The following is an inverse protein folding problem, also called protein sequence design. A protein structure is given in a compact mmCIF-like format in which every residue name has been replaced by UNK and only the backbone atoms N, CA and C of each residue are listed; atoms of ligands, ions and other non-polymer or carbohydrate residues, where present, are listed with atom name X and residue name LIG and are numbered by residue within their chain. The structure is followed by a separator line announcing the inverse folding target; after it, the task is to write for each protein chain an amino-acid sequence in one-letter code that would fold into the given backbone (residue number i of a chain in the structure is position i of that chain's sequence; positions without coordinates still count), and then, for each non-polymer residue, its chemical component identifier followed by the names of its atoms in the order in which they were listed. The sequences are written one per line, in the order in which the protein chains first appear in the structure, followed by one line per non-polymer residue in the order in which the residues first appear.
data_IF_625350439114
#
_entry.id   IF_625350439114
#
_cell.length_a   1.000
_cell.length_b   1.000
_cell.length_c   1.000
_cell.angle_alpha   90.00
_cell.angle_beta   90.00
_cell.angle_gamma   90.00
#
_symmetry.space_group_name_H-M   'P 1'
#
loop_
_entity.id
_entity.type
_entity.pdbx_description
1 polymer ?
#
# COMPACT_ATOMS: atom_id res chain seq x y z
N UNK A 1 -24.19 -2.98 18.37
CA UNK A 1 -23.09 -3.57 17.31
C UNK A 1 -23.54 -3.87 15.76
N UNK A 2 -24.60 -3.30 15.26
CA UNK A 2 -25.01 -3.33 13.90
C UNK A 2 -24.66 -1.54 13.45
N UNK A 3 -25.02 -0.77 14.07
CA UNK A 3 -24.56 0.31 14.06
C UNK A 3 -22.96 0.69 14.03
N UNK A 4 -22.26 -0.33 14.89
CA UNK A 4 -20.83 -0.05 14.88
C UNK A 4 -20.26 -0.58 13.79
N UNK A 5 -20.56 -1.87 13.30
CA UNK A 5 -20.37 -2.22 11.83
C UNK A 5 -20.55 -1.07 10.63
N UNK A 6 -21.73 -1.15 10.59
CA UNK A 6 -21.93 0.06 9.84
C UNK A 6 -21.08 1.81 9.83
N UNK A 7 -20.91 1.71 10.62
CA UNK A 7 -20.02 3.20 10.90
C UNK A 7 -18.16 2.95 10.46
N UNK A 8 -17.86 1.67 10.85
CA UNK A 8 -16.65 0.90 10.67
C UNK A 8 -16.64 1.28 9.25
N UNK A 9 -17.14 1.07 8.45
CA UNK A 9 -17.67 0.18 6.55
C UNK A 9 -17.61 1.36 6.18
N UNK A 10 -18.40 2.42 6.76
CA UNK A 10 -18.40 3.75 6.11
C UNK A 10 -16.79 4.54 5.72
N UNK A 11 -16.58 4.08 7.35
CA UNK A 11 -15.06 4.87 7.57
C UNK A 11 -14.24 4.19 6.60
N UNK A 12 -14.18 2.72 6.44
CA UNK A 12 -12.86 2.21 5.71
C UNK A 12 -13.50 2.82 4.19
N UNK A 13 -14.65 2.79 3.48
CA UNK A 13 -14.88 2.80 2.04
C UNK A 13 -14.67 4.31 2.09
N UNK A 14 -14.74 5.36 3.01
CA UNK A 14 -14.18 6.61 2.74
C UNK A 14 -12.42 6.57 2.81
N UNK A 15 -12.23 5.94 3.34
CA UNK A 15 -10.20 5.87 3.64
C UNK A 15 -9.55 5.42 2.57
N UNK A 16 -10.24 4.31 1.88
CA UNK A 16 -10.20 3.87 0.67
C UNK A 16 -10.58 4.81 -0.68
N UNK A 17 -11.35 5.64 -0.95
CA UNK A 17 -11.34 6.15 -1.91
C UNK A 17 -10.66 7.80 -2.02
N UNK A 18 -10.07 7.86 -0.73
CA UNK A 18 -9.66 8.99 -0.46
C UNK A 18 -8.35 8.96 -0.74
N UNK A 19 -7.40 7.60 -0.37
CA UNK A 19 -6.40 7.06 -1.12
C UNK A 19 -6.10 7.07 -2.56
N UNK A 20 -6.92 6.16 -3.10
CA UNK A 20 -6.99 5.90 -4.62
C UNK A 20 -6.84 7.63 -5.26
N UNK A 21 -7.74 8.19 -5.04
CA UNK A 21 -8.38 9.89 -5.15
C UNK A 21 -7.08 10.64 -5.45
N UNK A 22 -6.22 10.68 -3.88
CA UNK A 22 -4.87 10.89 -3.88
C UNK A 22 -3.86 10.29 -4.65
N UNK A 23 -3.85 9.28 -4.51
CA UNK A 23 -2.78 8.45 -5.72
C UNK A 23 -2.84 8.86 -6.96
N UNK A 24 -4.14 9.04 -7.31
CA UNK A 24 -4.88 9.76 -8.93
C UNK A 24 -3.98 10.95 -8.74
N UNK A 25 -4.38 11.95 -8.01
CA UNK A 25 -4.18 13.54 -7.92
C UNK A 25 -2.29 13.11 -7.64
N UNK A 26 -1.12 12.51 -7.53
CA UNK A 26 0.08 12.54 -7.22
C UNK A 26 0.58 11.76 -8.27
N UNK A 27 -0.25 11.55 -9.67
CA UNK A 27 0.75 10.85 -10.46
C UNK A 27 0.61 9.22 -10.49
N UNK A 28 0.12 8.57 -9.53
CA UNK A 28 0.15 6.97 -9.06
C UNK A 28 -1.75 6.57 -9.76
N UNK A 29 -2.06 6.72 -10.87
CA UNK A 29 -3.31 6.49 -11.04
C UNK A 29 -3.53 5.18 -11.48
N UNK A 30 -4.80 4.50 -10.57
CA UNK A 30 -4.16 2.62 -11.22
C UNK A 30 -3.94 1.92 -9.69
N UNK A 31 -3.52 3.18 -8.71
CA UNK A 31 -2.83 2.20 -7.31
C UNK A 31 -3.92 2.24 -6.92
N UNK A 32 -4.22 1.23 -6.01
CA UNK A 32 -4.94 0.96 -4.94
C UNK A 32 -4.34 0.68 -3.58
N UNK A 33 -4.98 0.70 -2.06
CA UNK A 33 -4.54 0.56 -1.17
C UNK A 33 -3.65 -0.13 -0.74
N UNK A 34 -3.73 -1.97 -1.18
CA UNK A 34 -2.62 -2.86 -1.22
C UNK A 34 -1.83 -2.28 -2.02
N UNK A 35 -1.23 -1.83 -2.48
CA UNK A 35 -0.27 -1.07 -3.06
C UNK A 35 0.38 -0.44 -2.33
N UNK A 36 0.11 -0.05 -1.55
CA UNK A 36 0.41 1.31 -0.61
C UNK A 36 1.21 0.10 0.66
N UNK A 37 0.42 -0.95 0.49
CA UNK A 37 0.85 -1.74 1.80
C UNK A 37 2.28 -2.58 1.46
N UNK A 38 2.38 -2.92 0.09
CA UNK A 38 3.30 -3.49 -0.02
C UNK A 38 4.55 -2.67 -0.17
N UNK A 39 4.53 -1.36 -0.95
CA UNK A 39 5.72 -0.33 -0.31
C UNK A 39 6.00 -0.49 0.87
N UNK A 40 5.14 -0.24 2.05
CA UNK A 40 5.65 -0.01 3.14
C UNK A 40 6.24 -0.91 3.78
N UNK A 41 5.75 -2.18 3.50
CA UNK A 41 6.82 -3.13 3.40
C UNK A 41 8.04 -3.15 3.30
N UNK A 42 8.45 -2.49 2.12
CA UNK A 42 9.49 -3.14 1.16
C UNK A 42 10.47 -1.23 2.11
N UNK A 43 9.88 -0.27 2.32
CA UNK A 43 10.50 0.55 2.84
C UNK A 43 10.92 0.14 4.07
N UNK A 44 10.51 -0.65 4.73
CA UNK A 44 10.93 -1.42 6.35
C UNK A 44 12.06 -2.46 6.05
N UNK A 45 12.15 -2.84 4.48
CA UNK A 45 12.63 -4.02 4.77
C UNK A 45 13.36 -4.19 3.17
N UNK A 46 14.39 -3.27 2.85
CA UNK A 46 14.94 -3.10 1.80
C UNK A 46 14.94 -4.23 0.34
N UNK A 47 14.98 -5.25 1.17
CA UNK A 47 14.72 -6.69 -0.35
C UNK A 47 13.63 -7.27 0.55
N UNK A 48 12.84 -8.33 -0.16
CA UNK A 48 12.07 -9.14 0.16
C UNK A 48 11.58 -10.29 -0.71
N UNK A 49 11.18 -11.33 -0.43
CA UNK A 49 10.24 -12.36 -1.62
C UNK A 49 9.31 -12.50 -1.30
N UNK A 50 8.41 -13.08 -2.66
CA UNK A 50 7.23 -12.83 -2.60
C UNK A 50 6.60 -13.41 -1.55
N UNK A 51 7.42 -14.89 -0.69
CA UNK A 51 6.40 -14.75 0.34
C UNK A 51 6.85 -13.80 1.62
N UNK A 52 7.54 -13.60 1.53
CA UNK A 52 7.60 -12.51 2.83
C UNK A 52 7.38 -11.68 2.53
N UNK A 53 6.52 -10.71 1.23
CA UNK A 53 5.61 -9.77 0.78
C UNK A 53 3.97 -10.16 1.62
N UNK A 54 3.80 -11.16 0.84
CA UNK A 54 2.52 -11.88 1.24
C UNK A 54 2.52 -12.09 3.08
N UNK A 55 3.18 -12.35 3.25
CA UNK A 55 3.21 -12.49 5.31
C UNK A 55 2.83 -11.41 5.33
N UNK A 56 3.78 -10.16 4.81
CA UNK A 56 3.93 -9.07 5.78
C UNK A 56 2.35 -8.35 5.35
N UNK A 57 1.86 -8.40 4.66
CA UNK A 57 0.15 -7.88 3.88
C UNK A 57 -0.91 -8.97 4.02
N UNK A 58 -0.52 -10.16 4.65
CA UNK A 58 -1.76 -10.89 5.47
C UNK A 58 -2.42 -11.14 3.90
N UNK A 59 -1.70 -11.64 2.65
CA UNK A 59 -2.83 -11.78 1.54
C UNK A 59 -2.04 -13.12 1.11
N UNK A 60 -2.71 -13.88 -0.17
CA UNK A 60 -1.91 -15.20 -0.95
C UNK A 60 -1.07 -14.62 -1.71
N UNK A 61 -0.42 -15.93 -2.26
CA UNK A 61 0.83 -15.29 -3.02
C UNK A 61 0.01 -14.71 -4.29
N UNK A 62 -0.79 -15.71 -4.92
CA UNK A 62 -1.38 -15.26 -6.28
C UNK A 62 -1.68 -13.98 -6.18
N UNK A 63 -2.02 -13.14 -5.12
CA UNK A 63 -2.45 -11.74 -5.06
C UNK A 63 -1.78 -11.11 -4.80
N UNK A 64 -0.42 -11.31 -4.12
CA UNK A 64 0.35 -10.48 -4.05
C UNK A 64 1.37 -10.39 -5.81
N UNK A 65 1.16 -11.73 -6.17
CA UNK A 65 1.88 -11.66 -7.78
C UNK A 65 1.46 -11.11 -8.66
N UNK A 66 -0.03 -10.31 -8.27
CA UNK A 66 -0.81 -9.42 -9.44
C UNK A 66 -0.52 -8.15 -9.06
N UNK A 67 -0.43 -7.71 -7.13
CA UNK A 67 0.07 -6.66 -7.30
C UNK A 67 1.31 -5.85 -7.53
N UNK A 68 2.45 -6.90 -7.21
CA UNK A 68 3.74 -6.66 -7.64
C UNK A 68 4.01 -6.36 -9.02
N UNK A 69 3.46 -7.50 -9.83
CA UNK A 69 3.17 -7.34 -11.57
C UNK A 69 3.08 -5.53 -11.94
N UNK A 70 1.66 -5.31 -11.38
CA UNK A 70 1.38 -3.97 -11.76
C UNK A 70 2.98 -2.85 -10.85
N UNK A 71 2.60 -2.85 -9.95
CA UNK A 71 4.27 -2.37 -9.04
C UNK A 71 5.67 -2.03 -10.22
N UNK A 72 5.87 -3.28 -10.81
CA UNK A 72 6.87 -3.43 -11.36
C UNK A 72 6.96 -2.95 -13.08
N UNK A 73 5.65 -2.89 -13.46
CA UNK A 73 5.33 -2.64 -14.68
C UNK A 73 5.30 -1.05 -14.93
N UNK A 74 4.78 -0.49 -13.54
CA UNK A 74 4.82 0.92 -13.25
C UNK A 74 6.18 1.50 -13.28
N UNK A 75 7.10 0.68 -12.34
CA UNK A 75 8.33 1.38 -12.87
C UNK A 75 8.77 1.59 -11.05
N UNK A 76 7.38 0.92 -9.97
CA UNK A 76 7.99 1.11 -8.90
C UNK A 76 9.12 0.09 -8.32
N UNK A 77 9.08 -1.05 -8.34
CA UNK A 77 9.43 -1.99 -7.89
C UNK A 77 10.48 -2.67 -9.25
N UNK A 78 11.51 -3.63 -8.80
CA UNK A 78 12.50 -4.87 -9.90
C UNK A 78 12.82 -6.20 -8.84
N UNK A 79 12.55 -7.07 -9.89
CA UNK A 79 12.70 -8.15 -9.53
C UNK A 79 14.38 -8.24 -9.51
N UNK A 80 15.72 -8.70 -8.52
CA UNK A 80 17.14 -8.86 -8.44
C UNK A 80 17.14 -10.68 -7.89
N UNK A 81 18.32 -10.97 -8.58
CA UNK A 81 18.15 -12.44 -8.33
C UNK A 81 19.51 -12.62 -7.37
N UNK A 82 19.49 -13.58 -6.71
CA UNK A 82 20.81 -13.46 -5.04
C UNK A 82 21.91 -13.82 -5.89
N UNK A 83 22.49 -12.72 -5.54
CA UNK A 83 24.11 -13.34 -6.43
C UNK A 83 24.76 -14.75 -5.80
N UNK A 84 24.43 -15.40 -4.64
CA UNK A 84 24.95 -16.52 -4.56
C UNK A 84 24.23 -17.61 -5.09
N UNK A 85 22.56 -17.42 -5.26
CA UNK A 85 21.52 -18.73 -5.38
C UNK A 85 20.53 -18.05 -6.05
N UNK A 86 21.02 -18.50 -7.58
CA UNK A 86 19.87 -17.90 -8.68
C UNK A 86 18.62 -18.54 -8.24
N UNK A 87 18.07 -19.41 -7.28
CA UNK A 87 17.25 -19.51 -6.90
C UNK A 87 15.93 -18.58 -6.19
N UNK A 88 17.16 -18.06 -5.84
CA UNK A 88 15.92 -16.60 -4.72
C UNK A 88 15.80 -15.30 -5.61
N UNK A 89 14.42 -14.61 -5.61
CA UNK A 89 14.46 -13.56 -6.58
C UNK A 89 13.97 -12.84 -5.73
N UNK A 90 14.60 -11.73 -5.22
CA UNK A 90 14.31 -10.65 -4.32
C UNK A 90 13.40 -9.35 -5.06
N UNK A 91 12.40 -8.73 -4.33
CA UNK A 91 11.88 -7.64 -4.88
C UNK A 91 12.75 -6.67 -4.72
N UNK A 92 12.83 -5.71 -4.89
CA UNK A 92 13.37 -4.29 -4.44
C UNK A 92 12.74 -2.86 -5.49
N UNK A 93 12.46 -2.14 -4.10
CA UNK A 93 12.46 -0.56 -4.66
C UNK A 93 13.31 -0.49 -5.55
N UNK A 94 12.93 0.60 -6.70
CA UNK A 94 13.60 1.28 -7.94
C UNK A 94 13.67 2.66 -7.20
N UNK A 95 14.75 3.96 -7.68
CA UNK A 95 14.65 5.22 -7.17
C UNK A 95 13.04 5.95 -7.35
N UNK A 96 12.31 5.33 -8.50
CA UNK A 96 10.55 6.03 -8.53
C UNK A 96 9.93 5.66 -7.06
N UNK A 97 10.06 4.11 -6.63
CA UNK A 97 9.77 4.10 -6.12
C UNK A 97 9.90 4.14 -3.93
N UNK A 98 11.80 4.59 -4.36
CA UNK A 98 11.72 5.28 -2.81
C UNK A 98 11.65 6.82 -3.50
N UNK A 99 11.13 7.88 -4.06
CA UNK A 99 10.67 8.79 -4.42
C UNK A 99 9.54 8.86 -3.71
N UNK A 100 8.81 8.25 -4.46
CA UNK A 100 7.49 7.84 -3.91
C UNK A 100 6.94 8.25 -2.28
N UNK A 101 7.95 7.32 -1.55
CA UNK A 101 7.66 7.17 0.13
C UNK A 101 6.74 8.85 0.37
N UNK A 102 7.67 9.86 0.27
CA UNK A 102 7.46 11.28 0.49
C UNK A 102 5.94 11.32 0.23
N UNK A 103 5.55 10.91 -0.92
CA UNK A 103 4.46 11.17 -1.35
C UNK A 103 3.21 10.23 -0.54
N UNK A 104 3.80 9.09 -0.46
CA UNK A 104 2.80 8.20 0.30
C UNK A 104 2.58 8.68 1.77
N UNK A 105 4.07 8.64 2.37
CA UNK A 105 3.61 9.74 3.55
C UNK A 105 2.66 10.51 4.10
N UNK A 106 2.78 12.00 3.07
CA UNK A 106 1.99 12.47 2.77
C UNK A 106 0.39 12.52 3.01
N UNK A 107 0.13 11.32 1.89
CA UNK A 107 -0.94 11.06 1.46
C UNK A 107 -1.39 10.36 3.19
N UNK A 108 -0.83 9.72 3.35
CA UNK A 108 -1.12 8.88 4.57
C UNK A 108 -1.40 9.98 6.03
N UNK A 109 -0.76 11.28 6.25
CA UNK A 109 -0.87 11.79 7.19
C UNK A 109 -2.45 12.49 6.93
N UNK A 110 -3.01 13.18 5.68
CA UNK A 110 -4.04 13.40 5.23
C UNK A 110 -5.06 12.15 5.65
N UNK A 111 -4.78 10.70 5.21
CA UNK A 111 -6.55 9.90 5.62
C UNK A 111 -6.09 9.45 7.22
N UNK A 112 -5.16 10.11 7.86
CA UNK A 112 -5.12 10.15 9.15
C UNK A 112 -5.98 11.58 9.51
N UNK A 113 -5.72 12.12 9.36
CA UNK A 113 -6.18 13.63 9.73
C UNK A 113 -8.14 13.58 9.48
N UNK A 114 -8.83 13.25 8.12
CA UNK A 114 -9.76 12.86 7.67
C UNK A 114 -10.52 11.76 8.50
N UNK A 115 -10.09 11.03 8.83
CA UNK A 115 -10.21 9.47 9.75
C UNK A 115 -10.85 10.06 10.76
N UNK A 116 -10.18 10.78 11.68
CA UNK A 116 -10.01 11.38 12.85
C UNK A 116 -10.99 12.26 12.99
N UNK A 117 -11.25 13.40 12.02
CA UNK A 117 -12.18 14.60 11.96
C UNK A 117 -13.56 13.68 11.86
N UNK A 118 -14.12 12.97 10.77
CA UNK A 118 -14.80 11.86 10.67
C UNK A 118 -15.31 11.17 12.35
N UNK A 119 -14.50 10.72 12.63
CA UNK A 119 -14.36 10.14 13.82
C UNK A 119 -15.43 10.63 14.97
N UNK A 120 -14.52 12.03 15.23
CA UNK A 120 -15.01 13.15 16.04
C UNK A 120 -16.49 13.68 15.74
N UNK A 121 -16.45 13.17 14.94
CA UNK A 121 -17.89 14.66 13.97
C UNK A 121 -18.92 13.35 14.56
N UNK A 122 -18.76 11.95 14.37
CA UNK A 122 -19.99 10.80 14.95
C UNK A 122 -20.06 10.50 16.22
N UNK A 123 -18.66 10.96 17.17
CA UNK A 123 -19.19 10.90 18.59
C UNK A 123 -19.88 11.82 19.03
N UNK A 124 -19.75 13.36 18.26
CA UNK A 124 -20.08 14.09 19.24
C UNK A 124 -21.93 14.07 18.62
N UNK A 125 -22.61 13.67 18.09
CA UNK A 125 -23.84 12.87 17.83
C UNK A 125 -24.19 12.33 18.78
#
# INVERSE_FOLDING_TARGET
MKEMLSLVSKIHEKGNRFIVEELKNNGAEGLVPSHGDILVCLYKNSKMTMKDIANCIHRTKPTVTVLVDKLEKLGYLKRESSDKDNRCTYIVLTQKGKDFKVIFEKISEELNKMLYKNLSSEESE
#
